data_IF_813139268974
#
_entry.id   IF_813139268974
#
_cell.length_a   1.000
_cell.length_b   1.000
_cell.length_c   1.000
_cell.angle_alpha   90.00
_cell.angle_beta   90.00
_cell.angle_gamma   90.00
#
_symmetry.space_group_name_H-M   'P 1'
#
loop_
_entity.id
_entity.type
_entity.pdbx_description
1 polymer ?
#
# COMPACT_ATOMS: atom_id res chain seq x y z
N UNK A 1 8.44 -4.01 16.97
CA UNK A 1 8.49 -2.99 16.04
C UNK A 1 10.09 -2.28 16.17
N UNK A 2 10.73 -1.90 17.05
CA UNK A 2 12.56 -1.69 17.23
C UNK A 2 13.09 -2.45 16.74
N UNK A 3 12.72 -3.95 16.62
CA UNK A 3 13.76 -5.08 16.28
C UNK A 3 14.02 -4.58 14.50
N UNK A 4 12.45 -4.54 14.03
CA UNK A 4 12.77 -4.34 12.88
C UNK A 4 13.42 -2.92 12.21
N UNK A 5 13.36 -1.55 12.76
CA UNK A 5 13.98 -1.09 12.47
C UNK A 5 15.33 -0.96 12.88
N UNK A 6 16.03 -1.86 14.10
CA UNK A 6 17.12 -2.17 13.73
C UNK A 6 17.60 -2.84 12.76
N UNK A 7 17.03 -3.78 12.65
CA UNK A 7 17.66 -4.45 11.23
C UNK A 7 17.64 -3.82 9.99
N UNK A 8 16.44 -2.67 9.41
CA UNK A 8 16.20 -2.15 8.57
C UNK A 8 17.84 -0.99 8.77
N UNK A 9 18.09 -0.27 9.88
CA UNK A 9 18.90 0.67 9.55
C UNK A 9 20.63 0.33 9.83
N UNK A 10 20.97 -0.97 10.05
CA UNK A 10 22.41 -1.34 10.22
C UNK A 10 22.60 -2.11 8.82
N UNK A 11 21.14 -2.71 8.01
CA UNK A 11 21.81 -3.79 7.13
C UNK A 11 21.82 -2.23 5.84
N UNK A 12 22.64 -2.83 4.79
CA UNK A 12 23.01 -2.14 3.17
C UNK A 12 21.55 -2.10 2.77
N UNK A 13 21.35 -0.55 2.58
CA UNK A 13 20.45 -0.58 2.12
C UNK A 13 19.72 -0.54 0.68
N UNK A 14 20.97 -1.17 -0.15
CA UNK A 14 20.82 -1.64 -1.46
C UNK A 14 20.56 -2.82 -1.64
N UNK A 15 20.27 -3.68 -0.28
CA UNK A 15 19.89 -5.18 -0.62
C UNK A 15 19.26 -6.02 0.47
N UNK A 16 18.52 -4.61 1.29
CA UNK A 16 16.83 -4.78 2.11
C UNK A 16 15.81 -5.29 0.79
N UNK A 17 15.19 -5.79 0.97
CA UNK A 17 14.27 -6.37 0.57
C UNK A 17 13.07 -4.91 0.65
N UNK A 18 12.23 -4.74 -0.59
CA UNK A 18 11.35 -4.25 -0.88
C UNK A 18 9.96 -4.78 -0.07
N UNK A 19 8.94 -3.85 0.92
CA UNK A 19 8.06 -3.95 1.48
C UNK A 19 7.21 -3.44 0.65
N UNK A 20 5.71 -4.33 0.19
CA UNK A 20 4.77 -4.05 -0.43
C UNK A 20 2.99 -4.05 0.36
N UNK A 21 2.60 -3.25 1.07
CA UNK A 21 0.55 -3.92 0.99
C UNK A 21 0.23 -4.14 -0.31
N UNK A 22 -0.87 -5.72 0.32
CA UNK A 22 -1.59 -5.77 -0.75
C UNK A 22 -3.14 -5.61 -0.65
N UNK A 23 -3.98 -5.37 -0.95
CA UNK A 23 -5.58 -5.51 -0.78
C UNK A 23 -6.20 -6.68 -1.70
N UNK A 24 -6.86 -7.54 -1.20
CA UNK A 24 -7.38 -8.49 -2.34
C UNK A 24 -8.86 -8.44 -2.18
N UNK A 25 -9.12 -7.93 -0.89
CA UNK A 25 -10.78 -7.37 -0.53
C UNK A 25 -11.61 -6.41 -0.60
N UNK A 26 -10.78 -4.91 -1.15
CA UNK A 26 -11.94 -4.53 -1.30
C UNK A 26 -12.97 -4.01 -2.60
N UNK A 27 -14.06 -3.49 -1.83
CA UNK A 27 -15.46 -3.48 -2.25
C UNK A 27 -16.19 -2.43 -2.49
N UNK A 28 -16.77 -2.61 -3.26
CA UNK A 28 -17.74 -1.31 -3.92
C UNK A 28 -18.47 -0.93 -2.53
N UNK A 29 -19.34 -0.11 -2.64
CA UNK A 29 -20.64 0.59 -1.83
C UNK A 29 -21.95 -0.46 -1.60
N UNK A 30 -21.91 -1.84 -2.82
CA UNK A 30 -22.97 -2.61 -2.59
C UNK A 30 -22.41 -3.95 -2.12
N UNK A 31 -20.99 -4.09 -2.11
CA UNK A 31 -20.47 -5.20 -1.26
C UNK A 31 -19.86 -5.86 -2.09
N UNK A 32 -19.72 -5.77 -3.47
CA UNK A 32 -19.04 -6.85 -4.61
C UNK A 32 -17.61 -6.39 -4.24
N UNK A 33 -16.52 -7.25 -4.99
CA UNK A 33 -15.57 -7.69 -4.46
C UNK A 33 -15.01 -6.85 -6.63
N UNK A 34 -14.03 -5.80 -6.21
CA UNK A 34 -13.80 -5.36 -7.04
C UNK A 34 -12.06 -5.95 -8.02
N UNK A 35 -11.70 -6.61 -6.88
CA UNK A 35 -10.48 -7.52 -7.75
C UNK A 35 -11.36 -8.62 -7.56
N UNK A 36 -11.47 -9.62 -8.75
CA UNK A 36 -11.71 -11.36 -8.18
C UNK A 36 -10.73 -12.41 -7.83
N UNK A 37 -9.65 -11.69 -7.41
CA UNK A 37 -8.77 -12.25 -6.18
C UNK A 37 -7.97 -13.64 -6.75
N UNK A 38 -8.46 -14.56 -6.60
CA UNK A 38 -7.76 -16.15 -6.54
C UNK A 38 -6.28 -16.26 -7.24
N UNK A 39 -6.61 -17.03 -8.43
CA UNK A 39 -5.03 -16.99 -9.66
C UNK A 39 -4.84 -15.30 -9.95
N UNK A 40 -5.95 -14.51 -9.90
CA UNK A 40 -5.54 -13.46 -10.48
C UNK A 40 -4.84 -12.49 -9.66
N UNK A 41 -4.04 -12.73 -8.61
CA UNK A 41 -3.42 -12.30 -7.70
C UNK A 41 -1.99 -12.17 -8.29
N UNK A 42 -1.69 -13.59 -9.21
CA UNK A 42 -0.41 -13.73 -9.53
C UNK A 42 0.10 -12.01 -10.68
N UNK A 43 -1.32 -11.57 -11.17
CA UNK A 43 -0.75 -10.62 -11.66
C UNK A 43 0.17 -9.24 -11.21
N UNK A 44 -0.56 -9.23 -9.69
CA UNK A 44 -0.33 -8.23 -8.78
C UNK A 44 1.21 -8.79 -8.39
N UNK A 45 1.35 -9.64 -8.26
CA UNK A 45 2.78 -10.44 -7.88
C UNK A 45 3.84 -10.30 -8.79
N UNK A 46 3.32 -10.40 -10.12
CA UNK A 46 4.34 -9.91 -11.11
C UNK A 46 4.70 -8.84 -11.50
N UNK A 47 3.84 -7.68 -11.10
CA UNK A 47 4.12 -6.26 -10.91
C UNK A 47 5.08 -5.78 -10.01
N UNK A 48 4.73 -6.94 -8.78
CA UNK A 48 6.02 -6.56 -7.61
C UNK A 48 7.17 -7.04 -8.04
N UNK A 49 7.28 -8.17 -8.71
CA UNK A 49 8.42 -8.45 -9.06
C UNK A 49 9.07 -7.61 -10.63
N UNK A 50 8.54 -6.65 -10.79
CA UNK A 50 8.77 -5.62 -12.02
C UNK A 50 9.27 -4.69 -10.94
N UNK A 51 8.58 -4.15 -10.41
CA UNK A 51 9.08 -3.39 -9.25
C UNK A 51 10.28 -3.45 -8.74
N UNK A 52 10.49 -4.58 -8.02
CA UNK A 52 12.06 -5.01 -7.74
C UNK A 52 13.16 -5.12 -8.80
N UNK A 53 12.66 -5.30 -10.08
CA UNK A 53 13.37 -5.41 -11.31
C UNK A 53 13.81 -3.87 -11.59
N UNK A 54 12.87 -3.16 -11.63
CA UNK A 54 13.14 -2.26 -12.50
C UNK A 54 12.60 -1.92 -13.60
N UNK A 55 11.58 -2.86 -13.92
CA UNK A 55 10.69 -2.99 -15.04
C UNK A 55 9.83 -2.69 -15.12
N UNK A 56 8.32 -2.41 -14.11
CA UNK A 56 7.61 -2.00 -13.88
C UNK A 56 7.27 -0.74 -13.20
N UNK A 57 6.74 0.57 -13.96
CA UNK A 57 5.90 1.72 -13.38
C UNK A 57 5.04 1.80 -11.89
N UNK A 58 5.01 2.80 -11.24
CA UNK A 58 3.35 3.06 -10.36
C UNK A 58 3.81 4.32 -10.55
N UNK A 59 2.75 5.22 -9.93
CA UNK A 59 1.88 6.79 -9.45
C UNK A 59 2.25 6.70 -7.83
N UNK A 60 3.20 8.06 -8.13
CA UNK A 60 3.27 8.56 -6.39
C UNK A 60 2.08 8.52 -6.02
N UNK A 61 1.61 8.04 -4.82
CA UNK A 61 0.47 8.29 -3.89
C UNK A 61 0.72 8.93 -2.46
N UNK A 62 -0.02 9.49 -1.67
CA UNK A 62 -0.31 10.08 -0.42
C UNK A 62 0.13 8.84 0.65
N UNK A 63 -0.04 7.23 -0.27
CA UNK A 63 -0.11 6.31 0.87
C UNK A 63 0.91 5.17 0.40
N UNK A 64 1.82 5.65 -0.56
CA UNK A 64 3.64 5.03 -1.21
C UNK A 64 3.33 5.08 -2.74
N UNK A 65 3.39 3.93 -3.61
CA UNK A 65 3.66 3.72 -5.12
C UNK A 65 2.71 2.66 -5.36
N UNK A 66 1.20 3.07 -6.32
CA UNK A 66 0.64 2.41 -6.61
C UNK A 66 0.69 1.99 -8.44
N UNK A 67 0.78 0.87 -8.62
CA UNK A 67 0.59 0.66 -9.91
C UNK A 67 0.05 1.10 -10.62
N UNK A 68 0.05 1.51 -12.52
CA UNK A 68 -0.36 1.88 -13.32
C UNK A 68 -1.36 0.92 -13.53
N UNK A 69 -2.54 1.74 -14.40
CA UNK A 69 -3.40 0.69 -14.89
C UNK A 69 -2.23 -0.08 -16.45
N UNK A 70 -1.89 0.49 -17.02
CA UNK A 70 -0.77 -0.23 -17.87
C UNK A 70 0.63 -1.04 -17.40
N UNK A 71 0.77 -0.95 -16.54
CA UNK A 71 1.90 -1.83 -15.72
C UNK A 71 1.34 -2.73 -15.40
N UNK A 72 0.01 -3.38 -15.53
CA UNK A 72 -0.57 -4.88 -14.98
C UNK A 72 -0.73 -5.17 -16.43
N UNK A 73 -0.63 -6.73 -15.67
CA UNK A 73 -0.78 -7.48 -16.77
C UNK A 73 -2.62 -8.08 -16.99
N UNK A 74 -2.93 -7.41 -17.21
CA UNK A 74 -4.78 -7.35 -17.85
C UNK A 74 -4.97 -8.11 -18.54
N UNK A 75 -4.31 -8.96 -19.54
CA UNK A 75 -4.41 -9.52 -20.89
C UNK A 75 -5.71 -10.69 -20.29
N UNK A 76 -6.83 -11.29 -21.12
CA UNK A 76 -7.94 -12.40 -20.59
C UNK A 76 -8.63 -11.91 -19.53
N UNK A 77 -7.86 -10.78 -18.65
CA UNK A 77 -9.43 -10.51 -17.10
C UNK A 77 -9.97 -9.90 -17.65
N UNK A 78 -11.67 -10.15 -17.85
CA UNK A 78 -12.60 -9.46 -17.58
C UNK A 78 -12.80 -8.52 -16.25
N UNK A 79 -12.58 -7.22 -16.10
CA UNK A 79 -12.57 -6.16 -15.23
C UNK A 79 -13.29 -4.92 -15.45
N UNK A 80 -14.38 -4.69 -15.23
CA UNK A 80 -15.04 -3.18 -15.27
C UNK A 80 -13.37 -2.43 -15.30
N UNK A 81 -13.44 -1.11 -16.22
CA UNK A 81 -12.44 -0.10 -16.14
C UNK A 81 -12.64 0.80 -15.10
N UNK A 82 -14.14 1.17 -14.54
CA UNK A 82 -14.52 1.86 -13.25
C UNK A 82 -14.14 0.81 -12.32
N UNK A 83 -14.00 -0.29 -11.97
CA UNK A 83 -13.62 -1.15 -11.21
C UNK A 83 -12.14 -0.65 -10.66
N UNK A 84 -11.81 -0.67 -11.99
CA UNK A 84 -10.04 -0.72 -12.22
C UNK A 84 -9.95 0.69 -11.54
N UNK A 85 -10.39 1.62 -11.79
CA UNK A 85 -10.46 2.89 -11.54
C UNK A 85 -10.86 3.12 -9.70
N UNK A 86 -11.62 2.55 -8.97
CA UNK A 86 -11.89 2.48 -7.85
C UNK A 86 -10.70 1.56 -7.42
N UNK A 87 -10.57 0.39 -7.67
CA UNK A 87 -9.54 -0.25 -6.95
C UNK A 87 -7.94 0.43 -6.84
N UNK A 88 -7.44 1.04 -7.56
CA UNK A 88 -6.47 1.72 -7.52
C UNK A 88 -6.76 3.41 -6.72
N UNK A 89 -8.18 3.86 -6.49
CA UNK A 89 -8.31 5.26 -6.15
C UNK A 89 -7.91 5.39 -4.69
N UNK A 90 -7.80 6.42 -3.80
CA UNK A 90 -6.78 6.82 -2.86
C UNK A 90 -7.92 7.27 -2.18
N UNK A 91 -8.83 7.53 -1.57
CA UNK A 91 -9.28 8.13 -0.58
C UNK A 91 -9.20 8.68 0.59
N UNK A 92 -8.69 9.84 0.23
CA UNK A 92 -8.35 10.49 1.52
C UNK A 92 -8.57 11.07 2.68
N UNK A 93 -10.04 10.99 2.42
CA UNK A 93 -10.70 11.49 3.76
C UNK A 93 -10.83 9.98 4.72
N UNK A 94 -11.49 9.08 4.12
CA UNK A 94 -10.96 7.36 4.27
C UNK A 94 -9.71 7.34 5.25
N UNK A 95 -8.69 7.81 4.88
CA UNK A 95 -7.19 7.72 5.00
C UNK A 95 -7.05 8.41 6.07
N UNK A 96 -7.24 9.83 6.43
CA UNK A 96 -7.28 10.54 7.66
C UNK A 96 -7.83 9.79 8.54
N UNK A 97 -9.12 9.57 8.38
CA UNK A 97 -10.55 8.68 9.61
C UNK A 97 -9.45 7.87 10.11
N UNK A 98 -8.53 7.09 8.72
CA UNK A 98 -7.76 5.68 9.53
C UNK A 98 -6.65 6.26 10.40
N UNK A 99 -6.01 6.98 9.79
CA UNK A 99 -4.85 7.42 10.37
C UNK A 99 -5.22 7.71 12.14
N UNK A 100 -6.01 8.24 12.33
CA UNK A 100 -6.41 8.80 13.62
C UNK A 100 -6.47 7.49 13.96
N UNK A 101 -7.09 6.69 13.77
CA UNK A 101 -7.23 5.31 14.46
C UNK A 101 -5.83 4.48 14.36
N UNK A 102 -4.94 4.15 13.62
CA UNK A 102 -3.53 4.30 13.76
C UNK A 102 -3.03 4.95 14.77
N UNK A 103 -3.60 6.04 15.22
CA UNK A 103 -2.78 6.93 16.36
C UNK A 103 -2.89 6.31 17.54
N UNK A 104 -4.58 6.32 17.66
CA UNK A 104 -4.68 5.96 18.73
C UNK A 104 -4.38 4.23 19.27
N UNK A 105 -4.36 3.51 18.33
CA UNK A 105 -3.80 2.08 18.27
C UNK A 105 -1.87 2.37 18.41
N UNK A 106 -1.51 2.89 17.70
CA UNK A 106 -0.36 3.26 18.38
C UNK A 106 0.08 3.32 19.85
N UNK A 107 -0.96 4.72 20.39
CA UNK A 107 -0.78 5.27 21.94
C UNK A 107 -1.13 4.17 23.25
N UNK A 108 -1.89 3.02 22.23
CA UNK A 108 -2.30 2.42 23.16
C UNK A 108 -0.40 0.85 23.84
N UNK A 109 0.16 1.23 22.95
CA UNK A 109 1.41 0.22 23.16
C UNK A 109 2.25 1.40 23.77
N UNK A 110 2.06 2.08 24.41
CA UNK A 110 2.70 3.25 25.15
C UNK A 110 4.34 3.25 24.69
N UNK A 111 5.14 3.58 25.87
CA UNK A 111 6.61 3.79 25.79
C UNK A 111 7.13 2.47 25.12
N UNK A 112 6.82 1.54 24.80
CA UNK A 112 6.94 0.32 23.43
C UNK A 112 6.92 0.68 22.29
N UNK A 113 5.99 1.57 21.97
CA UNK A 113 5.87 2.00 20.43
C UNK A 113 7.25 3.21 20.33
N UNK A 114 7.72 2.81 18.86
CA UNK A 114 8.79 3.79 18.40
C UNK A 114 8.34 4.82 17.91
N UNK A 115 9.57 5.78 17.82
CA UNK A 115 9.32 7.07 18.22
C UNK A 115 8.84 7.40 16.13
N UNK A 116 9.56 6.10 15.25
CA UNK A 116 9.66 6.61 14.00
C UNK A 116 8.64 6.20 13.09
N UNK A 117 7.80 5.38 14.22
CA UNK A 117 6.68 4.81 13.52
C UNK A 117 5.14 6.09 13.92
N UNK A 118 5.51 6.80 14.87
CA UNK A 118 4.49 7.85 14.62
C UNK A 118 5.20 9.04 13.83
N UNK A 119 6.94 9.45 13.54
CA UNK A 119 6.98 10.09 12.63
C UNK A 119 6.71 9.61 11.17
N UNK A 120 6.82 8.40 10.71
CA UNK A 120 5.97 7.68 9.25
C UNK A 120 4.41 8.25 9.23
N UNK A 121 3.48 7.77 10.79
CA UNK A 121 2.14 8.51 10.67
C UNK A 121 1.85 9.82 9.86
N UNK A 122 2.58 10.76 11.00
CA UNK A 122 2.38 12.35 10.59
C UNK A 122 3.09 12.43 9.48
N UNK A 123 3.80 11.77 8.44
CA UNK A 123 4.38 11.62 7.39
C UNK A 123 3.35 11.82 6.38
N UNK A 124 2.15 10.31 7.15
CA UNK A 124 1.60 10.15 5.93
C UNK A 124 0.16 11.15 5.84
N UNK A 125 0.33 11.61 7.16
CA UNK A 125 -0.98 12.85 7.51
C UNK A 125 -0.78 14.09 6.20
N UNK A 126 0.72 13.91 6.54
CA UNK A 126 0.49 15.29 6.08
C UNK A 126 0.51 15.10 4.08
N UNK A 127 0.81 14.25 3.85
CA UNK A 127 0.93 13.84 2.55
C UNK A 127 -0.30 13.60 1.72
N UNK A 128 -1.67 13.46 3.01
CA UNK A 128 -2.70 13.21 2.47
C UNK A 128 -3.77 14.62 2.85
N UNK A 129 -3.12 15.35 3.33
CA UNK A 129 -3.26 17.26 3.40
C UNK A 129 -2.66 18.01 2.52
N UNK A 130 -1.68 17.68 1.61
CA UNK A 130 -1.50 18.39 0.51
C UNK A 130 -2.44 18.15 -0.68
#
# INVERSE_FOLDING_TARGET
LRHWLSLGGSGDQSKLPKIFSVNWFRRDSDGHFLWPGFGENSRVLAWVVGRCAGTAGADKTAIGYLPRVEDLDLTGLEIDPADMEEVLRVDKDAWLQESEQIEENFKSYGERMPQELFDELEALKKRLSE
#
